data_IF_856926373459
#
_entry.id   IF_856926373459
#
_cell.length_a   1.000
_cell.length_b   1.000
_cell.length_c   1.000
_cell.angle_alpha   90.00
_cell.angle_beta   90.00
_cell.angle_gamma   90.00
#
_symmetry.space_group_name_H-M   'P 1'
#
loop_
_entity.id
_entity.type
_entity.pdbx_description
1 polymer ?
#
# COMPACT_ATOMS: atom_id res chain seq x y z
N UNK A 1 4.22 13.76 21.20
CA UNK A 1 4.39 14.11 19.81
C UNK A 1 3.53 14.07 18.99
N UNK A 2 2.47 14.42 18.20
CA UNK A 2 1.82 13.55 17.11
C UNK A 2 2.23 13.42 16.03
N UNK A 3 2.18 12.63 15.79
CA UNK A 3 2.88 11.99 14.20
C UNK A 3 2.35 12.90 12.86
N UNK A 4 3.10 13.54 12.15
CA UNK A 4 2.63 14.17 11.46
C UNK A 4 1.22 13.40 10.04
N UNK A 5 -0.08 13.95 10.47
CA UNK A 5 -1.12 13.39 9.78
C UNK A 5 -0.71 13.20 8.46
N UNK A 6 0.36 12.68 7.73
CA UNK A 6 0.62 12.69 6.48
C UNK A 6 -0.63 11.69 5.54
N UNK A 7 -0.53 11.87 4.25
CA UNK A 7 -0.83 10.64 3.45
C UNK A 7 0.06 9.45 3.95
N UNK A 8 1.17 9.45 3.68
CA UNK A 8 2.17 8.18 3.55
C UNK A 8 1.73 7.41 5.02
N UNK A 9 1.93 8.52 6.15
CA UNK A 9 1.55 7.81 7.52
C UNK A 9 0.41 6.97 7.49
N UNK A 10 -0.70 7.25 6.95
CA UNK A 10 -1.90 6.83 6.89
C UNK A 10 -1.74 5.45 5.80
N UNK A 11 -1.38 5.78 4.84
CA UNK A 11 -0.88 4.51 3.94
C UNK A 11 -0.41 3.31 4.27
N UNK A 12 0.69 3.86 5.48
CA UNK A 12 1.98 3.11 5.93
C UNK A 12 1.09 1.53 6.95
N UNK A 13 0.23 1.28 7.76
CA UNK A 13 -0.28 0.64 8.55
C UNK A 13 -1.08 -0.65 7.63
N UNK A 14 -1.60 0.04 6.33
CA UNK A 14 -1.96 -1.16 5.50
C UNK A 14 -1.04 -1.80 5.02
N UNK A 15 -0.01 -1.34 4.01
CA UNK A 15 1.37 -1.57 3.78
C UNK A 15 1.88 -2.88 4.54
N UNK A 16 1.70 -2.38 5.89
CA UNK A 16 2.31 -3.35 7.17
C UNK A 16 1.56 -4.26 6.80
N UNK A 17 0.12 -4.36 6.81
CA UNK A 17 -0.60 -5.74 6.92
C UNK A 17 -0.96 -6.25 5.62
N UNK A 18 -0.42 -5.82 4.63
CA UNK A 18 -0.26 -6.81 3.24
C UNK A 18 1.10 -7.33 3.18
N UNK A 19 2.44 -6.31 3.47
CA UNK A 19 3.81 -7.30 4.19
C UNK A 19 3.96 -8.65 4.84
N UNK A 20 2.69 -8.57 6.09
CA UNK A 20 2.82 -9.28 6.93
C UNK A 20 2.21 -10.61 6.29
N UNK A 21 1.29 -10.40 5.31
CA UNK A 21 0.79 -11.70 4.51
C UNK A 21 1.32 -12.37 3.33
N UNK A 22 2.20 -11.74 3.06
CA UNK A 22 3.27 -11.84 2.14
C UNK A 22 4.27 -13.31 2.74
N UNK A 23 4.41 -14.13 1.70
CA UNK A 23 4.70 -15.82 2.55
C UNK A 23 6.43 -15.34 2.02
N UNK A 24 7.34 -14.93 2.77
CA UNK A 24 8.71 -14.93 1.68
C UNK A 24 9.44 -16.18 1.55
N UNK A 25 10.34 -15.55 0.34
CA UNK A 25 10.67 -16.66 0.05
C UNK A 25 10.72 -17.14 -1.43
N UNK A 26 8.83 -16.83 -1.73
CA UNK A 26 8.06 -17.25 -2.83
C UNK A 26 8.12 -16.24 -4.05
N UNK A 27 8.35 -16.10 -5.29
CA UNK A 27 7.73 -15.77 -6.53
C UNK A 27 7.23 -14.80 -6.32
N UNK A 28 5.88 -15.02 -5.98
CA UNK A 28 4.82 -13.71 -5.64
C UNK A 28 5.47 -12.86 -4.90
N UNK A 29 6.10 -13.03 -3.51
CA UNK A 29 6.21 -12.51 -2.52
C UNK A 29 7.13 -11.67 -2.99
N UNK A 30 7.80 -11.61 -3.84
CA UNK A 30 8.79 -10.96 -4.34
C UNK A 30 8.36 -9.33 -4.92
N UNK A 31 7.30 -10.01 -5.88
CA UNK A 31 6.36 -9.39 -7.07
C UNK A 31 5.67 -8.37 -6.14
N UNK A 32 5.23 -8.77 -4.91
CA UNK A 32 3.84 -8.12 -3.98
C UNK A 32 4.94 -6.99 -3.29
N UNK A 33 6.15 -7.46 -3.32
CA UNK A 33 6.93 -6.72 -2.51
C UNK A 33 7.27 -5.56 -3.31
N UNK A 34 7.47 -5.43 -4.38
CA UNK A 34 7.75 -4.09 -5.58
C UNK A 34 6.85 -3.44 -5.36
N UNK A 35 5.49 -3.74 -5.58
CA UNK A 35 4.44 -3.36 -5.78
C UNK A 35 3.99 -2.26 -4.62
N UNK A 36 4.50 -3.09 -3.53
CA UNK A 36 4.51 -2.04 -2.00
C UNK A 36 5.13 -1.14 -1.81
N UNK A 37 6.65 -1.06 -2.04
CA UNK A 37 7.45 -0.10 -2.24
C UNK A 37 7.34 1.27 -3.35
N UNK A 38 6.71 0.43 -4.27
CA UNK A 38 6.38 1.71 -5.24
C UNK A 38 5.40 2.09 -4.77
N UNK A 39 3.99 2.11 -3.98
CA UNK A 39 3.36 2.58 -3.32
C UNK A 39 3.63 3.76 -1.87
N UNK A 40 4.76 3.34 -1.41
CA UNK A 40 5.71 3.65 -0.51
C UNK A 40 6.18 4.86 -0.68
N UNK A 41 6.70 4.96 -1.91
CA UNK A 41 7.78 5.76 -2.83
C UNK A 41 6.55 6.48 -3.69
N UNK A 42 5.62 6.25 -3.50
CA UNK A 42 4.46 7.03 -4.44
C UNK A 42 4.14 8.08 -3.43
N UNK A 43 3.55 7.83 -2.38
CA UNK A 43 2.63 8.42 -0.93
C UNK A 43 3.44 9.28 -0.09
N UNK A 44 5.02 8.83 -0.16
CA UNK A 44 5.81 9.84 0.20
C UNK A 44 5.71 11.07 -0.99
N UNK A 45 5.80 10.95 -2.24
CA UNK A 45 5.95 11.69 -2.93
C UNK A 45 4.63 12.65 -3.19
N UNK A 46 3.58 12.46 -3.09
CA UNK A 46 2.26 12.98 -2.49
C UNK A 46 2.33 13.79 -1.77
N UNK A 47 3.16 13.20 0.02
CA UNK A 47 3.33 14.11 1.00
C UNK A 47 3.83 15.64 0.50
N UNK A 48 5.40 15.54 -0.37
CA UNK A 48 6.07 16.19 -0.79
C UNK A 48 5.41 17.35 -1.84
N UNK A 49 4.70 16.90 -2.78
CA UNK A 49 3.97 17.46 -3.48
C UNK A 49 2.54 18.28 -2.81
N UNK A 50 1.96 17.69 -1.59
CA UNK A 50 1.29 18.50 -0.81
C UNK A 50 1.91 19.30 0.15
N UNK A 51 2.95 19.49 0.34
CA UNK A 51 3.66 20.66 1.27
C UNK A 51 4.23 21.89 0.04
N UNK A 52 4.42 21.61 -1.12
CA UNK A 52 5.14 22.27 -2.10
C UNK A 52 3.82 22.95 -2.95
N UNK A 53 2.70 22.27 -2.86
CA UNK A 53 2.00 22.60 -4.57
C UNK A 53 0.41 23.46 -3.57
N UNK A 54 0.47 22.62 -2.33
CA UNK A 54 -0.67 22.96 -1.48
C UNK A 54 -2.19 22.03 -2.20
N UNK A 55 -3.49 22.10 -1.40
CA UNK A 55 -4.37 21.03 -1.65
C UNK A 55 -4.81 21.33 -3.13
N UNK A 56 -4.05 20.96 -4.37
CA UNK A 56 -4.75 21.05 -5.45
C UNK A 56 -5.32 19.92 -6.18
N UNK A 57 -6.26 19.91 -6.94
CA UNK A 57 -7.23 18.29 -7.33
C UNK A 57 -6.07 17.33 -7.65
N UNK A 58 -5.27 17.63 -8.65
CA UNK A 58 -3.50 16.71 -9.11
C UNK A 58 -3.31 15.90 -7.80
N UNK A 59 -3.37 15.81 -6.68
CA UNK A 59 -2.82 15.23 -5.51
C UNK A 59 -4.39 14.11 -4.70
N UNK A 60 -5.54 14.66 -5.38
CA UNK A 60 -6.67 14.04 -4.92
C UNK A 60 -6.70 12.61 -6.37
N UNK A 61 -6.27 12.93 -7.59
CA UNK A 61 -5.91 11.79 -8.44
C UNK A 61 -4.93 10.57 -7.89
N UNK A 62 -3.79 11.51 -7.56
CA UNK A 62 -2.71 10.57 -7.06
C UNK A 62 -2.94 9.49 -5.71
N UNK A 63 -3.67 10.21 -5.03
CA UNK A 63 -3.98 9.46 -3.72
C UNK A 63 -5.13 8.59 -4.16
N UNK A 64 -6.31 9.02 -5.04
CA UNK A 64 -7.17 7.74 -5.29
C UNK A 64 -6.44 6.42 -6.05
N UNK A 65 -5.24 6.83 -7.19
CA UNK A 65 -4.74 6.08 -7.30
C UNK A 65 -3.46 5.38 -6.40
N UNK A 66 -3.26 5.81 -5.58
CA UNK A 66 -2.77 4.71 -4.62
C UNK A 66 -3.51 4.05 -3.24
N UNK A 67 -4.62 4.65 -3.42
CA UNK A 67 -5.57 3.97 -2.47
C UNK A 67 -6.16 2.39 -3.27
N UNK A 68 -6.19 2.65 -4.75
CA UNK A 68 -6.92 1.57 -5.61
C UNK A 68 -5.49 0.76 -5.94
N UNK A 69 -4.27 0.67 -5.75
CA UNK A 69 -3.23 0.31 -5.73
C UNK A 69 -3.11 -0.84 -4.76
N UNK A 70 -3.41 -0.05 -3.30
CA UNK A 70 -3.52 -0.67 -2.25
C UNK A 70 -4.67 -1.63 -2.27
N UNK A 71 -5.58 -1.29 -2.64
CA UNK A 71 -6.62 -2.25 -2.63
C UNK A 71 -6.34 -3.38 -3.64
N UNK A 72 -5.74 -3.39 -5.07
CA UNK A 72 -5.36 -4.36 -5.83
C UNK A 72 -4.48 -5.53 -4.61
N UNK A 73 -4.00 -4.63 -4.22
CA UNK A 73 -2.37 -5.81 -3.43
C UNK A 73 -2.88 -6.56 -2.65
N UNK A 74 -3.98 -5.85 -1.70
CA UNK A 74 -4.49 -6.65 -0.81
C UNK A 74 -5.10 -7.64 -1.08
N UNK A 75 -6.53 -7.90 -2.31
CA UNK A 75 -6.76 -8.89 -2.43
C UNK A 75 -6.26 -9.47 -3.25
N UNK A 76 -4.97 -9.44 -4.27
CA UNK A 76 -4.12 -10.44 -4.60
C UNK A 76 -3.37 -11.13 -3.06
N UNK A 77 -3.03 -10.42 -2.56
CA UNK A 77 -2.17 -11.32 -0.89
C UNK A 77 -3.39 -12.13 -0.54
N UNK A 78 -4.38 -11.32 -0.19
CA UNK A 78 -5.37 -11.97 0.38
C UNK A 78 -5.73 -13.76 -0.89
N UNK A 79 -5.63 -13.23 -2.43
CA UNK A 79 -6.55 -14.87 -2.86
C UNK A 79 -4.78 -15.99 -2.85
N UNK A 80 -3.26 -15.13 -2.65
CA UNK A 80 -2.34 -15.92 -2.63
C UNK A 80 -2.07 -16.48 -1.21
N UNK A 81 -2.48 -15.89 -0.69
CA UNK A 81 -2.36 -16.08 1.62
C UNK A 81 -2.84 -17.42 1.79
N UNK A 82 -1.98 -18.50 2.25
CA UNK A 82 -2.51 -19.83 2.72
C UNK A 82 -3.77 -19.64 3.81
N UNK A 83 -3.86 -18.95 4.34
CA UNK A 83 -4.74 -18.56 5.56
C UNK A 83 -6.15 -18.61 5.02
N UNK A 84 -6.52 -18.59 4.16
CA UNK A 84 -7.89 -18.67 3.22
C UNK A 84 -8.44 -19.67 2.47
N UNK A 85 -6.64 -20.41 1.99
CA UNK A 85 -6.82 -21.92 1.71
C UNK A 85 -7.49 -22.77 2.81
N UNK A 86 -8.18 -22.53 3.49
CA UNK A 86 -8.88 -23.69 4.43
C UNK A 86 -9.63 -24.78 3.49
N UNK A 87 -8.91 -26.20 3.26
CA UNK A 87 -9.93 -27.23 2.91
C UNK A 87 -10.67 -27.08 3.67
N UNK A 88 -12.07 -26.49 3.40
CA UNK A 88 -13.44 -26.36 4.04
C UNK A 88 -13.66 -27.77 3.67
N UNK A 89 -13.73 -28.57 3.74
CA UNK A 89 -14.76 -29.96 3.84
C UNK A 89 -15.17 -30.25 2.46
#
# INVERSE_FOLDING_TARGET
MTEPDTFAARVEPHLRAVEEAIVPGTDWGRDFQQIIDRIREDARKTDAMEREAGPDGSLEELTAAIDESLALVTQLVAKHSPADQSPGQ
#
